data_IF_687417197312
#
_entry.id   IF_687417197312
#
_cell.length_a   1.000
_cell.length_b   1.000
_cell.length_c   1.000
_cell.angle_alpha   90.00
_cell.angle_beta   90.00
_cell.angle_gamma   90.00
#
_symmetry.space_group_name_H-M   'P 1'
#
loop_
_entity.id
_entity.type
_entity.pdbx_description
1 polymer ?
#
# COMPACT_ATOMS: atom_id res chain seq x y z
N UNK A 1 3.46 -1.74 17.47
CA UNK A 1 2.08 -0.34 17.66
C UNK A 1 1.16 -0.58 16.65
N UNK A 2 -0.12 -0.64 17.02
CA UNK A 2 -0.78 -0.05 15.50
C UNK A 2 -0.61 0.70 14.80
N UNK A 3 -0.65 0.94 13.34
CA UNK A 3 -0.51 1.84 12.39
C UNK A 3 -1.97 2.70 12.29
N UNK A 4 -1.78 4.08 12.55
CA UNK A 4 -2.64 4.51 12.22
C UNK A 4 -2.83 5.17 10.57
N UNK A 5 -4.05 4.94 9.72
CA UNK A 5 -4.29 5.11 8.63
C UNK A 5 -4.99 6.50 8.75
N UNK A 6 -4.81 7.46 7.65
CA UNK A 6 -5.68 8.77 7.53
C UNK A 6 -6.09 9.01 6.03
N UNK A 7 -6.84 9.07 5.85
CA UNK A 7 -7.73 9.35 4.30
C UNK A 7 -7.25 11.20 4.31
N UNK A 8 -6.78 11.59 5.66
CA UNK A 8 -6.88 13.84 5.21
C UNK A 8 -5.02 13.52 5.03
N UNK A 9 -5.00 15.14 4.04
CA UNK A 9 -3.95 15.04 3.57
C UNK A 9 -2.85 16.13 4.93
N UNK A 10 -3.72 16.39 5.95
CA UNK A 10 -2.82 17.33 6.19
C UNK A 10 -2.69 16.08 8.03
N UNK A 11 -1.36 16.69 8.45
CA UNK A 11 -0.71 16.04 9.65
C UNK A 11 0.24 17.29 10.24
N UNK A 12 0.38 17.23 11.41
CA UNK A 12 1.00 18.02 12.41
C UNK A 12 2.48 18.16 12.49
N UNK A 13 3.15 18.87 11.32
CA UNK A 13 4.62 18.73 11.18
C UNK A 13 5.58 19.33 12.27
N UNK A 14 5.26 20.00 13.06
CA UNK A 14 5.79 19.60 14.23
C UNK A 14 6.30 19.06 14.98
N UNK A 15 5.34 17.23 14.74
CA UNK A 15 5.59 16.21 15.29
C UNK A 15 6.04 15.27 14.46
N UNK A 16 5.49 15.00 13.25
CA UNK A 16 5.41 14.70 12.28
C UNK A 16 6.56 15.07 10.72
N UNK A 17 7.09 13.64 10.48
CA UNK A 17 8.00 14.10 8.79
C UNK A 17 7.45 13.24 7.64
N UNK A 18 7.08 13.40 6.47
CA UNK A 18 7.04 12.47 5.68
C UNK A 18 8.17 12.12 5.26
N UNK A 19 8.37 10.43 4.81
CA UNK A 19 9.41 9.67 4.96
C UNK A 19 9.70 9.46 3.35
N UNK A 20 8.30 8.98 3.20
CA UNK A 20 7.90 8.33 1.54
C UNK A 20 6.49 8.02 1.18
N UNK A 21 6.57 7.86 0.09
CA UNK A 21 5.03 6.60 -0.38
C UNK A 21 4.64 5.49 -0.35
N UNK A 22 3.98 4.61 0.31
CA UNK A 22 3.99 3.49 0.02
C UNK A 22 2.82 2.99 -0.85
N UNK A 23 2.82 2.03 -2.28
CA UNK A 23 1.93 1.71 -2.74
C UNK A 23 1.40 0.53 -2.91
N UNK A 24 0.74 -0.27 -2.94
CA UNK A 24 0.39 -1.73 -2.45
C UNK A 24 -0.71 -1.76 -4.24
N UNK A 25 -0.53 -2.28 -4.97
CA UNK A 25 -0.97 -3.48 -6.12
C UNK A 25 -1.43 -5.27 -5.97
N UNK A 26 -2.62 -5.00 -5.42
CA UNK A 26 -2.92 -6.48 -5.91
C UNK A 26 -4.16 -6.49 -6.58
N UNK A 27 -3.50 -7.77 -7.33
CA UNK A 27 -4.39 -8.39 -8.28
C UNK A 27 -4.82 -9.83 -8.17
N UNK A 28 -6.40 -9.80 -8.13
CA UNK A 28 -7.15 -10.58 -8.48
C UNK A 28 -7.60 -11.51 -9.28
N UNK A 29 -8.16 -12.00 -10.06
CA UNK A 29 -8.82 -12.46 -11.13
C UNK A 29 -10.10 -12.73 -10.48
N UNK A 30 -10.89 -12.42 -11.34
CA UNK A 30 -12.44 -12.26 -11.17
C UNK A 30 -13.11 -13.47 -11.27
N UNK A 31 -12.88 -14.43 -12.46
CA UNK A 31 -13.06 -16.13 -12.92
C UNK A 31 -12.47 -16.64 -11.42
N UNK A 32 -12.11 -16.35 -10.36
CA UNK A 32 -12.10 -17.40 -9.03
C UNK A 32 -12.76 -16.95 -8.18
N UNK A 33 -13.35 -15.69 -8.24
CA UNK A 33 -14.22 -14.99 -7.33
C UNK A 33 -15.62 -15.14 -7.76
N UNK A 34 -16.03 -15.56 -8.82
CA UNK A 34 -16.91 -15.95 -9.53
C UNK A 34 -17.41 -18.08 -9.18
N UNK A 35 -16.29 -18.41 -9.45
CA UNK A 35 -16.64 -19.91 -9.30
C UNK A 35 -16.36 -20.20 -7.82
N UNK A 36 -15.91 -19.51 -7.01
CA UNK A 36 -16.16 -19.79 -5.47
C UNK A 36 -17.52 -19.33 -5.27
N UNK A 37 -18.16 -18.25 -6.00
CA UNK A 37 -19.57 -17.94 -5.63
C UNK A 37 -20.64 -18.78 -6.56
N UNK A 38 -20.18 -19.66 -7.58
CA UNK A 38 -21.06 -20.04 -8.30
C UNK A 38 -21.31 -21.52 -7.88
N UNK A 39 -20.42 -22.44 -6.70
CA UNK A 39 -20.76 -23.87 -6.23
C UNK A 39 -21.60 -23.24 -5.27
N UNK A 40 -21.64 -22.08 -4.44
CA UNK A 40 -22.44 -22.01 -2.94
C UNK A 40 -23.78 -21.59 -3.38
N UNK A 41 -23.48 -21.01 -4.37
CA UNK A 41 -25.56 -20.07 -5.02
C UNK A 41 -26.49 -20.84 -4.78
N UNK A 42 -26.56 -22.38 -4.72
CA UNK A 42 -27.45 -23.09 -4.63
C UNK A 42 -28.62 -23.92 -3.34
N UNK A 43 -28.06 -23.06 -2.39
CA UNK A 43 -28.55 -23.93 -0.94
C UNK A 43 -28.72 -22.63 0.14
N UNK A 44 -27.98 -21.82 0.27
CA UNK A 44 -28.52 -20.69 0.92
C UNK A 44 -28.96 -19.69 0.57
N UNK A 45 -30.58 -19.14 0.97
CA UNK A 45 -30.53 -17.81 0.69
C UNK A 45 -30.53 -16.75 1.69
N UNK A 46 -29.36 -15.96 0.71
CA UNK A 46 -28.35 -14.95 1.62
C UNK A 46 -27.53 -14.47 0.74
N UNK A 47 -28.20 -14.34 -0.66
CA UNK A 47 -27.12 -13.46 -1.90
C UNK A 47 -26.40 -12.25 -1.38
N UNK A 48 -26.79 -11.66 -0.69
CA UNK A 48 -26.14 -10.00 -0.27
C UNK A 48 -24.62 -10.59 0.69
N UNK A 49 -25.04 -11.51 1.67
CA UNK A 49 -23.95 -11.50 2.64
C UNK A 49 -22.58 -12.22 2.38
N UNK A 50 -22.84 -12.86 1.96
CA UNK A 50 -21.38 -13.81 1.22
C UNK A 50 -20.83 -12.92 0.39
N UNK A 51 -20.99 -12.13 -0.33
CA UNK A 51 -20.60 -11.24 -1.75
C UNK A 51 -19.92 -10.24 -0.48
N UNK A 52 -20.46 -9.77 0.26
CA UNK A 52 -20.05 -8.58 1.43
C UNK A 52 -18.85 -9.06 2.39
N UNK A 53 -19.62 -10.51 2.39
CA UNK A 53 -18.03 -11.52 3.32
C UNK A 53 -16.78 -11.53 2.40
N UNK A 54 -16.94 -11.78 1.16
CA UNK A 54 -15.94 -11.86 0.48
C UNK A 54 -15.12 -10.21 0.32
N UNK A 55 -15.79 -9.29 -0.05
CA UNK A 55 -15.38 -8.28 -0.20
C UNK A 55 -14.22 -7.65 0.96
N UNK A 56 -15.41 -8.19 2.17
CA UNK A 56 -14.65 -7.56 3.35
C UNK A 56 -13.15 -8.23 3.74
N UNK A 57 -13.09 -9.83 3.16
CA UNK A 57 -12.09 -10.84 3.39
C UNK A 57 -11.09 -9.86 2.71
N UNK A 58 -11.32 -9.54 1.29
CA UNK A 58 -9.93 -9.69 0.50
C UNK A 58 -9.61 -7.69 0.89
N UNK A 59 -10.66 -7.04 1.56
CA UNK A 59 -10.28 -5.61 2.35
C UNK A 59 -9.07 -5.80 3.06
N UNK A 60 -9.64 -6.96 4.18
CA UNK A 60 -8.81 -7.20 5.33
C UNK A 60 -7.36 -7.96 5.04
N UNK A 61 -7.09 -8.09 3.73
CA UNK A 61 -5.81 -9.20 3.33
C UNK A 61 -4.87 -8.14 2.70
N UNK A 62 -5.91 -6.81 2.04
CA UNK A 62 -5.06 -6.13 1.20
C UNK A 62 -4.59 -5.13 2.32
N UNK A 63 -5.39 -4.89 3.36
CA UNK A 63 -4.86 -3.63 4.54
C UNK A 63 -3.90 -4.55 5.40
N UNK A 64 -3.76 -5.84 5.50
CA UNK A 64 -2.85 -6.43 6.18
C UNK A 64 -1.28 -6.48 5.50
N UNK A 65 -1.27 -6.99 4.06
CA UNK A 65 -0.60 -6.25 2.86
C UNK A 65 0.45 -5.45 3.04
N UNK A 66 -0.88 -4.47 3.16
CA UNK A 66 -0.51 -3.07 3.25
C UNK A 66 0.28 -2.37 4.08
N UNK A 67 -0.18 -2.93 5.49
CA UNK A 67 0.20 -2.64 6.94
C UNK A 67 2.15 -3.65 7.01
N UNK A 68 1.58 -4.50 6.36
CA UNK A 68 3.02 -5.22 6.72
C UNK A 68 4.44 -4.56 5.63
N UNK A 69 3.84 -3.85 4.38
CA UNK A 69 4.83 -3.23 3.60
C UNK A 69 5.32 -2.12 3.72
N UNK A 70 4.51 -1.27 4.68
CA UNK A 70 4.63 -0.24 5.58
C UNK A 70 5.80 -0.30 6.24
N UNK A 71 5.52 -1.46 7.34
CA UNK A 71 6.50 -1.77 8.59
C UNK A 71 7.73 -2.67 7.84
N UNK A 72 7.78 -2.89 6.69
CA UNK A 72 9.32 -3.78 6.30
C UNK A 72 9.90 -2.14 5.26
N UNK A 73 9.25 -1.00 4.48
CA UNK A 73 9.75 -0.12 4.49
C UNK A 73 10.06 0.79 5.02
N UNK A 74 9.41 0.97 5.86
CA UNK A 74 10.06 2.25 7.12
C UNK A 74 9.20 2.26 8.22
N UNK A 75 10.21 0.88 9.05
CA UNK A 75 9.59 0.55 10.04
C UNK A 75 9.37 0.96 11.56
N UNK A 76 9.85 2.67 11.28
CA UNK A 76 9.46 3.68 12.72
C UNK A 76 7.88 4.46 11.98
N UNK A 77 7.51 4.37 11.01
CA UNK A 77 6.47 4.78 10.77
C UNK A 77 4.85 4.46 11.89
N UNK A 78 4.34 5.72 12.34
CA UNK A 78 3.71 5.67 12.95
C UNK A 78 2.59 5.76 12.74
N UNK A 79 2.56 6.46 11.87
CA UNK A 79 0.65 7.46 10.74
C UNK A 79 1.20 7.27 8.81
N UNK A 80 0.42 6.76 8.39
CA UNK A 80 0.15 7.15 6.71
C UNK A 80 -1.20 8.29 6.77
N UNK A 81 -0.58 8.87 6.27
CA UNK A 81 -1.60 10.04 5.60
C UNK A 81 -1.45 10.05 4.19
N UNK A 82 -2.91 10.94 3.74
CA UNK A 82 -3.34 10.75 2.12
C UNK A 82 -3.70 9.05 1.73
N UNK A 83 -3.80 7.94 2.67
CA UNK A 83 -4.49 7.07 2.78
C UNK A 83 -5.76 6.97 1.46
N UNK A 84 -5.41 6.08 0.53
CA UNK A 84 -6.50 5.77 -0.71
C UNK A 84 -6.67 4.72 -1.25
N UNK A 85 -7.58 4.47 -1.63
CA UNK A 85 -7.94 2.72 -2.18
C UNK A 85 -8.79 3.31 -3.25
N UNK A 86 -7.84 2.57 -4.48
CA UNK A 86 -8.69 2.44 -5.61
C UNK A 86 -8.76 1.25 -6.18
N UNK A 87 -10.22 0.77 -6.73
CA UNK A 87 -10.63 -0.74 -7.23
C UNK A 87 -11.10 -0.53 -8.69
N UNK A 88 -9.99 -1.09 -9.51
CA UNK A 88 -10.22 -0.74 -11.24
C UNK A 88 -10.44 -2.12 -11.47
N UNK A 89 -11.55 -2.57 -12.49
CA UNK A 89 -11.70 -3.59 -13.22
C UNK A 89 -10.63 -3.82 -14.59
N UNK A 90 -10.14 -4.54 -14.41
CA UNK A 90 -9.36 -4.20 -15.79
C UNK A 90 -9.20 -5.92 -16.57
N UNK A 91 -9.59 -5.82 -17.96
CA UNK A 91 -9.88 -7.40 -18.70
C UNK A 91 -11.21 -6.88 -20.15
N UNK A 92 -10.32 -7.16 -20.87
CA UNK A 92 -10.86 -7.65 -22.00
C UNK A 92 -12.06 -8.14 -22.56
N UNK A 93 -12.30 -8.85 -21.48
CA UNK A 93 -14.06 -10.15 -22.28
C UNK A 93 -14.29 -10.18 -20.73
N UNK A 94 -15.60 -10.72 -20.43
CA UNK A 94 -16.25 -11.27 -19.30
C UNK A 94 -15.35 -12.62 -18.12
N UNK A 95 -14.40 -13.47 -19.47
CA UNK A 95 -13.84 -14.76 -18.90
C UNK A 95 -12.48 -14.40 -18.44
N UNK A 96 -11.88 -12.94 -18.97
CA UNK A 96 -10.66 -12.63 -18.67
C UNK A 96 -10.27 -11.17 -17.79
N UNK A 97 -11.30 -11.10 -16.78
CA UNK A 97 -12.01 -9.73 -15.90
C UNK A 97 -11.02 -10.16 -15.16
N UNK A 98 -9.99 -9.31 -14.46
CA UNK A 98 -9.28 -9.15 -13.15
C UNK A 98 -9.83 -7.79 -12.29
N UNK A 99 -9.41 -7.88 -10.89
CA UNK A 99 -9.88 -6.66 -10.07
C UNK A 99 -8.31 -6.17 -9.49
N UNK A 100 -8.08 -4.90 -9.79
CA UNK A 100 -6.82 -4.88 -9.43
C UNK A 100 -7.65 -3.67 -8.14
N UNK A 101 -6.77 -3.84 -6.31
CA UNK A 101 -7.28 -2.92 -6.01
C UNK A 101 -5.88 -2.50 -5.55
N UNK A 102 -5.67 -0.70 -5.29
CA UNK A 102 -4.80 -0.06 -5.45
C UNK A 102 -4.86 0.53 -4.12
N UNK A 103 -3.54 0.08 -3.11
CA UNK A 103 -3.54 0.96 -1.85
C UNK A 103 -2.22 1.98 -1.59
N UNK A 104 -2.37 2.92 -1.40
CA UNK A 104 -1.79 4.35 -1.41
C UNK A 104 -1.62 5.27 0.34
N UNK A 105 -0.80 4.88 0.29
CA UNK A 105 -0.40 6.34 1.03
C UNK A 105 1.17 6.87 1.68
N UNK A 106 0.98 8.45 2.59
CA UNK A 106 2.60 9.12 2.52
C UNK A 106 2.88 7.78 4.10
N UNK A 107 3.91 7.87 4.42
CA UNK A 107 4.45 7.01 5.50
C UNK A 107 4.91 8.59 6.54
N UNK A 108 4.91 8.53 7.81
CA UNK A 108 4.96 9.65 8.79
C UNK A 108 5.73 8.94 10.03
N UNK A 109 6.53 9.23 10.22
CA UNK A 109 7.34 9.08 10.94
C UNK A 109 8.18 10.32 12.19
N UNK A 110 7.95 10.06 13.34
CA UNK A 110 7.93 11.34 14.62
C UNK A 110 9.49 11.90 13.88
N UNK A 111 9.49 13.37 14.32
CA UNK A 111 10.68 14.05 13.97
C UNK A 111 11.81 13.38 15.02
N UNK A 112 11.65 13.05 16.32
CA UNK A 112 12.41 12.42 16.86
C UNK A 112 13.57 11.20 16.62
N UNK A 113 12.71 10.69 15.76
CA UNK A 113 13.44 9.53 14.77
C UNK A 113 14.16 9.27 13.57
N UNK A 114 14.33 10.61 13.27
CA UNK A 114 14.62 11.14 11.83
C UNK A 114 16.30 11.24 12.26
N UNK A 115 16.87 10.99 12.72
CA UNK A 115 18.34 10.89 12.80
C UNK A 115 19.64 9.43 12.56
N UNK A 116 18.71 8.66 11.57
CA UNK A 116 19.81 7.81 10.43
C UNK A 116 19.28 7.99 9.32
N UNK A 117 18.98 8.82 8.53
CA UNK A 117 19.17 8.49 7.03
C UNK A 117 19.92 10.52 6.53
N UNK A 118 21.04 10.31 6.68
CA UNK A 118 21.66 11.56 5.72
C UNK A 118 21.47 11.11 4.21
N UNK A 119 20.99 11.69 3.57
CA UNK A 119 21.59 11.55 2.23
C UNK A 119 23.08 10.90 2.00
N UNK A 120 22.92 10.17 1.40
CA UNK A 120 24.51 9.37 1.01
C UNK A 120 25.09 11.05 0.27
N UNK A 121 26.39 11.39 0.83
CA UNK A 121 26.88 12.66 0.21
C UNK A 121 27.60 11.77 -0.98
N UNK A 122 27.40 13.03 -2.20
CA UNK A 122 27.97 12.72 -3.24
C UNK A 122 29.71 12.04 -3.04
N UNK A 123 29.89 10.97 -3.10
CA UNK A 123 31.57 10.77 -2.95
C UNK A 123 32.62 11.11 -3.73
N UNK A 124 33.47 12.35 -2.93
CA UNK A 124 34.24 12.68 -3.26
C UNK A 124 34.87 12.51 -4.38
N UNK A 125 34.80 13.36 -5.83
CA UNK A 125 35.35 12.98 -7.01
C UNK A 125 36.54 13.97 -6.77
N UNK A 126 37.72 13.00 -6.41
CA UNK A 126 39.36 13.26 -6.51
C UNK A 126 39.16 13.37 -7.69
N UNK A 127 39.58 15.09 -7.86
CA UNK A 127 40.17 15.53 -9.05
C UNK A 127 42.02 15.37 -9.40
N UNK A 128 42.64 14.65 -9.69
CA UNK A 128 43.63 14.14 -9.82
C UNK A 128 44.19 15.48 -10.97
N UNK A 129 44.92 16.50 -10.36
CA UNK A 129 45.86 17.17 -10.65
C UNK A 129 46.80 16.29 -12.08
N UNK A 130 46.33 16.32 -13.08
CA UNK A 130 47.05 16.44 -14.09
C UNK A 130 48.28 17.49 -14.38
N UNK A 131 49.51 17.49 -14.06
CA UNK A 131 50.33 18.24 -14.52
C UNK A 131 51.39 17.07 -15.21
N UNK A 132 51.42 17.48 -16.58
CA UNK A 132 52.78 17.02 -17.33
C UNK A 132 53.18 17.93 -17.87
N UNK A 133 54.17 18.15 -17.33
CA UNK A 133 56.06 18.17 -18.02
C UNK A 133 55.83 18.44 -19.32
#
# INVERSE_FOLDING_TARGET
MPLTLLTTNQYDETKYTAVGTVILNQVESISLIRGVFAGFGAMLGGKNTLIQEAVDRLQTRALNEFNAKVQKTYPETLQVVAFHTDVSEVGRDDNSTYMVMTMSGTCLVPLNKQRIQDPVSPIGGRRKTLKRR
#
